data_IF_192801636933
#
_entry.id   IF_192801636933
#
_cell.length_a   1.000
_cell.length_b   1.000
_cell.length_c   1.000
_cell.angle_alpha   90.00
_cell.angle_beta   90.00
_cell.angle_gamma   90.00
#
_symmetry.space_group_name_H-M   'P 1'
#
loop_
_entity.id
_entity.type
_entity.pdbx_description
1 polymer ?
#
# COMPACT_ATOMS: atom_id res chain seq x y z
N UNK A 1 20.02 2.83 -16.55
CA UNK A 1 18.83 3.54 -16.51
C UNK A 1 17.70 2.81 -15.58
N UNK A 2 16.75 3.11 -14.90
CA UNK A 2 15.48 2.93 -14.32
C UNK A 2 14.52 3.02 -15.25
N UNK A 3 13.52 1.88 -15.76
CA UNK A 3 12.98 1.57 -16.44
C UNK A 3 11.08 2.26 -15.54
N UNK A 4 10.31 3.50 -16.91
CA UNK A 4 9.42 3.88 -15.93
C UNK A 4 8.49 2.43 -16.02
N UNK A 5 7.28 1.96 -15.42
CA UNK A 5 6.13 1.94 -14.91
C UNK A 5 5.06 2.08 -15.35
N UNK A 6 4.07 1.45 -16.42
CA UNK A 6 2.76 1.83 -16.90
C UNK A 6 1.93 1.25 -16.13
N UNK A 7 1.47 2.29 -15.36
CA UNK A 7 -0.06 1.99 -14.40
C UNK A 7 -0.82 2.52 -15.23
N UNK A 8 -1.80 1.23 -15.97
CA UNK A 8 -3.19 2.26 -16.45
C UNK A 8 -3.05 3.44 -17.61
N UNK A 9 -1.95 3.59 -18.10
CA UNK A 9 -2.01 4.97 -18.59
C UNK A 9 -0.73 5.69 -17.87
N UNK A 10 -1.11 5.74 -16.70
CA UNK A 10 -0.17 6.79 -15.40
C UNK A 10 1.91 6.13 -16.00
N UNK A 11 2.63 6.99 -16.02
CA UNK A 11 3.56 6.34 -15.95
C UNK A 11 3.88 6.74 -14.68
N UNK A 12 5.17 5.71 -13.96
CA UNK A 12 5.49 6.08 -12.68
C UNK A 12 7.18 5.81 -13.04
N UNK A 13 7.94 6.91 -11.98
CA UNK A 13 9.31 6.82 -12.58
C UNK A 13 10.17 7.61 -13.33
N UNK A 14 11.84 7.72 -13.35
CA UNK A 14 12.36 8.62 -13.73
C UNK A 14 11.45 9.83 -14.88
N UNK A 15 10.98 10.92 -14.49
CA UNK A 15 10.69 12.31 -15.34
C UNK A 15 9.52 12.20 -15.60
N UNK A 16 8.58 11.07 -15.13
CA UNK A 16 6.83 11.13 -14.98
C UNK A 16 6.80 12.13 -13.79
N UNK A 17 5.70 12.54 -14.18
CA UNK A 17 4.77 13.41 -12.53
C UNK A 17 4.89 12.61 -11.41
N UNK A 18 4.55 13.17 -10.25
CA UNK A 18 4.45 11.85 -9.14
C UNK A 18 3.27 11.53 -8.99
N UNK A 19 3.26 10.52 -9.07
CA UNK A 19 1.97 9.41 -8.83
C UNK A 19 1.49 9.21 -7.55
N UNK A 20 0.32 10.01 -6.87
CA UNK A 20 -0.75 10.20 -5.86
C UNK A 20 -1.42 8.93 -5.33
N UNK A 21 -1.09 8.28 -4.45
CA UNK A 21 -1.95 7.41 -4.38
C UNK A 21 -2.62 7.91 -2.71
N UNK A 22 -4.10 7.99 -2.38
CA UNK A 22 -4.70 8.01 -0.95
C UNK A 22 -4.50 7.19 -0.61
N UNK A 23 -4.12 6.84 0.78
CA UNK A 23 -4.34 5.60 1.24
C UNK A 23 -5.81 5.79 1.87
N UNK A 24 -7.00 5.12 1.46
CA UNK A 24 -8.26 4.75 2.27
C UNK A 24 -7.96 3.46 3.62
N UNK A 25 -7.23 2.53 3.56
CA UNK A 25 -7.09 1.86 4.06
C UNK A 25 -8.21 0.77 4.89
N UNK A 26 -8.48 0.86 6.12
CA UNK A 26 -10.08 0.43 6.98
C UNK A 26 -10.29 2.00 7.60
N UNK A 27 -10.09 2.99 7.16
CA UNK A 27 -10.41 4.04 7.60
C UNK A 27 -11.89 4.28 7.48
N UNK A 28 -12.64 3.15 6.23
CA UNK A 28 -14.24 3.17 6.17
C UNK A 28 -14.76 2.69 7.47
N UNK A 29 -14.19 2.22 8.27
CA UNK A 29 -14.58 1.08 9.46
C UNK A 29 -16.06 0.29 9.30
N UNK A 30 -15.77 -0.62 7.85
CA UNK A 30 -16.87 -1.37 7.41
C UNK A 30 -17.94 -0.88 6.71
N UNK A 31 -18.04 0.85 6.85
CA UNK A 31 -18.91 1.79 6.01
C UNK A 31 -18.88 1.70 4.82
N UNK A 32 -19.48 0.53 3.76
CA UNK A 32 -19.58 0.92 2.56
C UNK A 32 -19.47 2.28 1.58
N UNK A 33 -20.36 2.86 1.96
CA UNK A 33 -20.89 4.31 2.04
C UNK A 33 -20.04 5.36 1.93
N UNK A 34 -19.15 5.55 3.51
CA UNK A 34 -17.75 5.88 3.74
C UNK A 34 -17.15 5.84 2.36
N UNK A 35 -16.78 4.54 2.51
CA UNK A 35 -15.62 4.20 1.64
C UNK A 35 -15.75 4.75 -0.02
N UNK A 36 -16.99 4.94 -0.31
CA UNK A 36 -17.63 5.74 -1.72
C UNK A 36 -17.23 7.29 -1.70
N UNK A 37 -17.83 7.87 -0.69
CA UNK A 37 -17.30 9.20 -0.16
C UNK A 37 -15.66 9.40 0.37
N UNK A 38 -14.67 8.57 0.34
CA UNK A 38 -13.38 9.04 0.42
C UNK A 38 -13.17 8.76 -0.74
N UNK A 39 -13.78 7.81 -1.50
CA UNK A 39 -13.03 7.46 -3.53
C UNK A 39 -13.22 9.14 -3.82
N UNK A 40 -14.43 9.60 -3.59
CA UNK A 40 -14.71 10.99 -4.29
C UNK A 40 -14.08 12.06 -3.83
N UNK A 41 -14.00 11.65 -2.47
CA UNK A 41 -12.94 13.04 -1.77
C UNK A 41 -11.00 13.04 -2.71
N UNK A 42 -10.94 11.60 -2.83
CA UNK A 42 -9.51 11.49 -3.37
C UNK A 42 -9.46 12.14 -4.60
N UNK A 43 -10.49 11.58 -5.41
CA UNK A 43 -10.71 12.17 -6.94
C UNK A 43 -10.64 13.54 -7.02
N UNK A 44 -11.43 14.13 -6.32
CA UNK A 44 -11.59 15.71 -5.90
C UNK A 44 -10.45 16.04 -5.40
N UNK A 45 -9.48 15.61 -4.77
CA UNK A 45 -8.28 16.25 -4.59
C UNK A 45 -7.03 16.12 -5.62
N UNK A 46 -7.66 15.70 -6.78
CA UNK A 46 -6.58 15.29 -8.34
C UNK A 46 -5.07 14.17 -7.50
N UNK A 47 -5.92 13.15 -6.42
CA UNK A 47 -4.96 11.88 -6.28
C UNK A 47 -5.04 11.04 -7.94
N UNK A 48 -4.31 9.87 -8.02
CA UNK A 48 -4.13 9.27 -9.47
C UNK A 48 -4.59 8.04 -8.69
N UNK A 49 -4.23 8.19 -7.57
CA UNK A 49 -5.15 6.29 -7.03
C UNK A 49 -6.03 5.97 -6.07
N UNK A 50 -6.48 5.30 -5.48
CA UNK A 50 -6.70 5.03 -3.93
C UNK A 50 -6.71 3.68 -3.42
N UNK A 51 -6.36 3.63 -2.43
CA UNK A 51 -5.34 1.85 -2.32
C UNK A 51 -6.55 1.44 -0.61
N UNK A 52 -6.74 0.50 -0.67
CA UNK A 52 -7.75 -0.14 0.15
C UNK A 52 -6.38 -1.53 0.65
N UNK A 53 -7.47 -2.32 1.69
CA UNK A 53 -7.07 -3.44 2.49
C UNK A 53 -7.83 -5.03 1.96
N UNK A 54 -7.17 -5.95 1.47
CA UNK A 54 -8.59 -7.02 1.28
C UNK A 54 -7.77 -8.05 2.49
N UNK A 55 -8.36 -8.46 3.15
CA UNK A 55 -7.76 -9.69 3.92
C UNK A 55 -9.65 -10.46 5.01
N UNK A 56 -8.84 -11.37 5.07
CA UNK A 56 -10.13 -11.86 6.02
C UNK A 56 -9.35 -12.06 7.41
N UNK A 57 -10.38 -11.78 8.35
CA UNK A 57 -9.40 -11.32 10.05
C UNK A 57 -8.63 -12.78 10.06
N UNK A 58 -10.38 -13.78 10.00
CA UNK A 58 -9.43 -15.61 10.22
C UNK A 58 -7.98 -15.55 9.99
N UNK A 59 -7.51 -15.50 8.48
CA UNK A 59 -6.47 -15.75 7.75
C UNK A 59 -5.21 -14.45 8.85
N UNK A 60 -5.30 -13.95 9.32
CA UNK A 60 -3.94 -13.46 9.69
C UNK A 60 -3.91 -12.89 11.13
N UNK A 61 -5.09 -12.87 11.91
CA UNK A 61 -5.02 -12.76 13.40
C UNK A 61 -5.32 -14.33 13.91
N UNK A 62 -4.22 -14.53 14.81
CA UNK A 62 -3.87 -15.99 15.35
C UNK A 62 -4.97 -16.35 16.63
N UNK A 63 -5.56 -15.20 17.03
CA UNK A 63 -5.87 -14.86 18.45
C UNK A 63 -6.96 -13.71 18.42
N UNK A 64 -7.85 -13.93 20.08
CA UNK A 64 -8.86 -12.53 19.93
C UNK A 64 -8.52 -11.54 20.98
N UNK A 65 -7.20 -12.11 22.16
CA UNK A 65 -7.34 -11.53 23.13
C UNK A 65 -6.21 -10.74 22.75
N UNK A 66 -5.80 -10.63 21.59
CA UNK A 66 -4.56 -9.35 21.31
C UNK A 66 -5.70 -8.15 21.46
N UNK A 67 -5.50 -7.13 22.27
CA UNK A 67 -6.37 -5.76 22.27
C UNK A 67 -4.89 -4.70 21.53
N UNK A 68 -5.53 -3.30 21.28
CA UNK A 68 -5.22 -1.96 20.48
C UNK A 68 -5.46 -1.31 21.16
N UNK A 69 -4.26 -0.18 21.36
CA UNK A 69 -4.86 1.20 21.67
C UNK A 69 -4.50 2.08 20.70
N UNK A 70 -5.28 3.18 20.72
CA UNK A 70 -5.14 4.04 19.89
C UNK A 70 -6.09 5.49 20.10
N UNK A 71 -5.69 6.01 19.59
CA UNK A 71 -6.41 7.76 20.04
C UNK A 71 -7.28 7.66 18.65
N UNK A 72 -8.78 7.85 18.78
CA UNK A 72 -9.20 8.18 18.08
C UNK A 72 -10.32 9.96 18.59
N UNK A 73 -10.27 10.39 17.45
CA UNK A 73 -11.53 11.67 18.00
C UNK A 73 -10.90 12.51 19.16
N UNK A 74 -8.98 12.41 19.51
CA UNK A 74 -8.89 12.99 20.71
C UNK A 74 -9.07 11.97 22.05
N UNK A 75 -9.87 10.75 21.55
CA UNK A 75 -9.89 9.88 22.91
C UNK A 75 -9.11 9.05 22.62
N UNK A 76 -8.44 8.57 23.73
CA UNK A 76 -7.87 6.98 23.70
C UNK A 76 -9.13 5.91 23.77
N UNK A 77 -8.77 4.46 22.81
CA UNK A 77 -9.81 3.90 23.09
C UNK A 77 -9.09 2.44 23.22
N UNK A 78 -9.09 1.50 23.98
CA UNK A 78 -8.58 0.55 23.65
C UNK A 78 -9.67 -0.81 22.93
N UNK A 79 -9.27 -1.50 22.35
CA UNK A 79 -10.23 -3.01 21.84
C UNK A 79 -9.57 -4.06 21.18
N UNK A 80 -10.50 -4.81 21.05
CA UNK A 80 -9.92 -6.43 20.31
C UNK A 80 -9.29 -5.75 18.70
N UNK A 81 -7.98 -6.47 18.48
CA UNK A 81 -7.64 -6.39 17.26
C UNK A 81 -8.36 -7.15 16.60
N UNK A 82 -9.29 -8.54 16.74
CA UNK A 82 -9.89 -9.01 16.08
C UNK A 82 -11.00 -8.47 16.11
N UNK A 83 -11.82 -7.69 16.55
CA UNK A 83 -13.22 -7.13 16.59
C UNK A 83 -13.16 -6.13 15.77
N UNK A 84 -11.90 -5.10 16.00
CA UNK A 84 -11.63 -3.86 14.68
C UNK A 84 -10.92 -4.55 13.64
N UNK A 85 -11.02 -5.50 13.44
CA UNK A 85 -10.25 -5.37 11.83
C UNK A 85 -11.76 -6.43 11.23
N UNK A 86 -12.01 -7.21 12.23
CA UNK A 86 -13.25 -7.93 11.45
C UNK A 86 -14.39 -6.88 11.38
N UNK A 87 -14.55 -5.93 11.97
CA UNK A 87 -15.60 -5.07 11.66
C UNK A 87 -15.31 -4.15 10.47
N UNK A 88 -14.19 -3.96 10.22
CA UNK A 88 -13.40 -2.94 8.82
C UNK A 88 -12.86 -3.68 7.50
N UNK A 89 -13.64 -5.50 7.81
CA UNK A 89 -13.40 -6.21 6.35
C UNK A 89 -14.47 -6.09 5.24
N UNK A 90 -13.54 -5.98 4.56
CA UNK A 90 -14.97 -5.35 3.45
C UNK A 90 -15.21 -6.86 2.77
N UNK A 91 -16.80 -7.59 2.39
CA UNK A 91 -16.42 -8.43 1.52
C UNK A 91 -16.17 -8.31 0.44
N UNK A 92 -16.32 -9.34 -0.53
CA UNK A 92 -15.62 -9.65 -2.02
C UNK A 92 -16.47 -8.57 -3.06
N UNK A 93 -18.05 -8.67 -2.57
CA UNK A 93 -18.78 -7.96 -3.38
C UNK A 93 -18.46 -6.39 -3.49
N UNK A 94 -18.33 -5.70 -2.47
CA UNK A 94 -18.20 -4.13 -2.14
C UNK A 94 -17.01 -3.67 -2.51
N UNK A 95 -15.43 -4.83 -2.26
CA UNK A 95 -14.52 -4.24 -3.11
C UNK A 95 -14.61 -4.48 -4.36
N UNK A 96 -15.42 -5.26 -5.28
CA UNK A 96 -15.78 -4.71 -6.69
C UNK A 96 -16.08 -3.83 -7.18
N UNK A 97 -17.42 -3.19 -5.98
CA UNK A 97 -17.97 -1.85 -6.21
C UNK A 97 -17.29 -0.95 -6.20
N UNK A 98 -16.64 -0.71 -5.36
CA UNK A 98 -15.91 -0.22 -5.24
C UNK A 98 -14.85 0.73 -6.15
N UNK A 99 -13.95 -1.05 -6.89
CA UNK A 99 -13.19 -0.44 -7.88
C UNK A 99 -13.73 0.03 -8.86
N UNK A 100 -14.99 -0.34 -9.16
CA UNK A 100 -15.72 -0.08 -10.16
C UNK A 100 -15.83 1.76 -10.42
N UNK A 101 -16.33 1.65 -8.98
CA UNK A 101 -16.48 3.63 -8.03
C UNK A 101 -15.01 4.18 -8.90
N UNK A 102 -13.86 3.58 -8.36
CA UNK A 102 -12.83 4.27 -8.87
C UNK A 102 -12.51 4.60 -10.30
N UNK A 103 -13.18 3.52 -10.85
CA UNK A 103 -13.05 3.73 -12.28
C UNK A 103 -13.81 4.58 -13.09
N UNK A 104 -14.54 4.98 -12.75
CA UNK A 104 -15.92 6.28 -13.07
C UNK A 104 -15.31 7.22 -12.67
N UNK A 105 -14.80 7.48 -11.78
CA UNK A 105 -13.71 8.51 -10.85
C UNK A 105 -12.45 8.57 -11.29
N UNK A 106 -12.13 7.97 -12.68
CA UNK A 106 -10.74 7.95 -13.25
C UNK A 106 -9.26 7.76 -12.14
N UNK A 107 -9.95 7.19 -11.29
CA UNK A 107 -8.62 6.85 -10.10
C UNK A 107 -8.45 4.76 -10.53
N UNK A 108 -7.28 4.44 -10.19
CA UNK A 108 -6.46 3.81 -9.99
C UNK A 108 -7.03 3.03 -8.73
N UNK A 109 -7.75 2.36 -8.71
CA UNK A 109 -7.52 1.12 -7.57
C UNK A 109 -6.88 -0.17 -7.64
N UNK A 110 -6.25 -0.07 -5.98
CA UNK A 110 -5.78 -1.04 -5.71
C UNK A 110 -5.24 -1.24 -3.97
N UNK A 111 -5.01 -2.89 -4.03
CA UNK A 111 -5.20 -3.37 -2.82
C UNK A 111 -4.16 -3.99 -1.64
N UNK A 112 -3.68 -3.93 -0.98
CA UNK A 112 -2.65 -4.34 -0.27
C UNK A 112 -3.47 -6.11 0.45
N UNK A 113 -3.21 -6.89 -0.21
CA UNK A 113 -3.80 -8.70 0.53
C UNK A 113 -2.73 -9.05 1.22
N UNK A 114 -3.11 -9.89 2.31
CA UNK A 114 -2.21 -10.10 3.46
C UNK A 114 -2.50 -12.05 3.16
N UNK A 115 -2.64 -12.41 2.16
CA UNK A 115 -2.95 -13.79 1.62
C UNK A 115 -2.92 -14.13 -0.10
N UNK A 116 -2.29 -15.60 0.08
CA UNK A 116 -2.16 -15.58 -1.65
C UNK A 116 -3.66 -15.88 -2.27
N UNK A 117 -4.79 -16.43 -1.83
CA UNK A 117 -6.24 -15.88 -1.84
C UNK A 117 -6.70 -14.37 -2.33
N UNK A 118 -6.01 -13.74 -1.19
CA UNK A 118 -6.35 -12.15 -1.78
C UNK A 118 -5.87 -11.85 -2.76
N UNK A 119 -4.79 -12.04 -3.08
CA UNK A 119 -3.89 -11.67 -4.51
C UNK A 119 -4.64 -12.56 -5.03
N UNK A 120 -4.99 -13.55 -5.46
CA UNK A 120 -6.01 -14.03 -6.37
C UNK A 120 -7.48 -13.39 -7.28
N UNK A 121 -7.88 -13.00 -6.03
CA UNK A 121 -9.12 -12.35 -5.28
C UNK A 121 -9.17 -10.93 -5.96
N UNK A 122 -8.02 -10.41 -6.44
CA UNK A 122 -7.86 -9.09 -7.04
C UNK A 122 -7.59 -9.29 -8.27
N UNK A 123 -7.14 -10.03 -8.72
CA UNK A 123 -6.37 -11.04 -9.75
C UNK A 123 -8.01 -11.01 -10.75
N UNK A 124 -8.87 -11.61 -10.24
CA UNK A 124 -9.94 -11.77 -10.92
C UNK A 124 -10.90 -10.76 -10.61
N UNK A 125 -10.61 -9.50 -10.10
CA UNK A 125 -10.83 -8.35 -10.12
C UNK A 125 -10.45 -7.34 -11.24
N UNK A 126 -9.43 -7.94 -11.88
CA UNK A 126 -8.48 -7.15 -12.77
C UNK A 126 -7.96 -5.61 -11.94
N UNK A 127 -6.81 -6.51 -11.54
CA UNK A 127 -6.23 -4.98 -10.52
C UNK A 127 -5.65 -4.61 -11.39
N UNK A 128 -4.83 -3.69 -11.49
CA UNK A 128 -3.74 -3.00 -12.24
C UNK A 128 -2.52 -2.90 -11.31
N UNK A 129 -2.52 -2.81 -10.25
CA UNK A 129 -1.57 -2.81 -8.95
C UNK A 129 -1.50 -3.29 -8.08
N UNK A 130 -0.81 -3.81 -7.44
CA UNK A 130 -0.90 -4.44 -5.95
C UNK A 130 -0.17 -4.00 -5.32
N UNK A 131 -0.05 -4.13 -4.03
CA UNK A 131 0.69 -3.83 -2.58
C UNK A 131 0.60 -4.69 -1.36
N UNK A 132 2.03 -4.75 -1.43
CA UNK A 132 2.23 -5.90 -0.04
C UNK A 132 3.03 -4.16 1.47
N UNK A 133 2.42 -4.80 2.31
CA UNK A 133 2.79 -3.40 3.63
C UNK A 133 3.83 -3.89 3.88
N UNK A 134 4.46 -3.22 4.73
CA UNK A 134 6.21 -3.53 5.38
C UNK A 134 5.87 -4.60 6.15
N UNK A 135 5.06 -4.61 6.97
CA UNK A 135 4.57 -6.26 8.11
C UNK A 135 4.50 -7.59 7.00
N UNK A 136 4.71 -7.22 6.26
CA UNK A 136 4.50 -8.83 5.42
C UNK A 136 5.71 -8.60 4.10
N UNK A 137 6.91 -8.17 4.04
CA UNK A 137 7.83 -7.95 3.44
C UNK A 137 8.50 -9.47 3.36
N UNK A 138 9.05 -9.56 4.92
CA UNK A 138 9.34 -11.12 5.06
C UNK A 138 8.67 -12.28 4.54
N UNK A 139 7.29 -11.97 4.12
CA UNK A 139 6.36 -13.08 3.58
C UNK A 139 6.86 -13.90 2.18
N UNK A 140 8.01 -14.27 1.76
CA UNK A 140 8.31 -14.86 0.97
C UNK A 140 7.43 -15.61 0.04
N UNK A 141 7.07 -16.51 0.01
CA UNK A 141 5.20 -16.77 -0.43
C UNK A 141 4.58 -15.94 -1.06
N UNK A 142 4.03 -14.91 -0.19
CA UNK A 142 2.85 -14.05 -0.68
C UNK A 142 3.69 -12.89 -2.05
N UNK A 143 4.91 -13.13 -1.36
CA UNK A 143 5.89 -11.87 -2.86
C UNK A 143 5.67 -12.41 -3.85
N UNK A 144 6.62 -13.94 -3.88
CA UNK A 144 6.41 -14.72 -4.92
C UNK A 144 5.00 -14.69 -6.14
N UNK A 145 3.93 -15.08 -5.02
CA UNK A 145 2.77 -15.12 -5.59
C UNK A 145 2.02 -14.02 -5.86
N UNK A 146 2.51 -12.68 -6.23
CA UNK A 146 2.21 -11.56 -6.45
C UNK A 146 3.26 -11.17 -8.01
N UNK A 147 4.53 -11.62 -7.50
CA UNK A 147 5.28 -11.46 -8.78
C UNK A 147 5.00 -12.43 -9.97
N UNK A 148 4.06 -13.65 -9.31
CA UNK A 148 3.33 -14.65 -10.35
C UNK A 148 2.34 -13.89 -11.47
N UNK A 149 1.46 -13.38 -10.97
CA UNK A 149 0.48 -12.52 -11.60
C UNK A 149 1.23 -11.53 -13.00
N UNK A 150 2.14 -11.32 -12.76
CA UNK A 150 2.84 -10.80 -13.66
C UNK A 150 2.64 -8.75 -13.46
N UNK A 151 1.34 -8.65 -12.56
CA UNK A 151 1.17 -7.30 -12.01
C UNK A 151 1.85 -6.22 -11.63
N UNK A 152 2.31 -4.89 -12.05
CA UNK A 152 3.19 -4.17 -11.16
C UNK A 152 2.80 -4.30 -9.45
N UNK A 153 4.23 -4.30 -8.95
CA UNK A 153 3.47 -4.48 -7.41
C UNK A 153 4.64 -3.88 -6.64
N UNK A 154 4.06 -3.16 -5.66
CA UNK A 154 4.47 -1.99 -4.51
C UNK A 154 4.85 -2.87 -3.31
N UNK A 155 6.50 -2.63 -2.58
CA UNK A 155 6.75 -3.41 -1.62
C UNK A 155 7.27 -1.86 -0.51
N UNK A 156 6.20 -2.19 0.38
CA UNK A 156 7.06 -1.14 1.67
C UNK A 156 7.48 -1.74 2.23
N UNK A 157 8.74 -1.31 2.44
CA UNK A 157 10.08 -1.09 3.51
C UNK A 157 10.41 -0.97 5.11
N UNK A 158 9.30 -0.54 5.81
CA UNK A 158 9.00 0.82 6.33
C UNK A 158 9.71 -0.13 8.13
N UNK A 159 9.48 -1.71 7.52
CA UNK A 159 9.89 -2.97 9.03
C UNK A 159 10.62 -3.36 8.93
N UNK A 160 11.79 -3.37 7.93
CA UNK A 160 12.75 -4.11 7.39
C UNK A 160 14.52 -4.00 7.39
N UNK A 161 15.11 -4.97 7.24
CA UNK A 161 17.10 -4.29 7.06
C UNK A 161 16.62 -4.36 5.70
N UNK A 162 17.99 -4.08 5.20
CA UNK A 162 18.71 -3.86 3.69
C UNK A 162 18.80 -5.67 3.75
N UNK A 163 18.89 -6.63 4.06
CA UNK A 163 19.22 -7.79 3.98
C UNK A 163 17.74 -8.67 3.73
N UNK A 164 16.50 -7.80 4.20
CA UNK A 164 15.45 -8.37 4.36
C UNK A 164 14.68 -7.89 3.05
N UNK A 165 15.04 -6.70 2.37
CA UNK A 165 14.40 -6.65 1.16
C UNK A 165 15.16 -6.85 -0.11
N UNK A 166 16.29 -6.73 -0.02
CA UNK A 166 17.09 -8.04 -1.02
C UNK A 166 16.51 -9.33 -0.82
N UNK A 167 16.12 -9.74 0.34
CA UNK A 167 15.35 -11.14 -0.10
C UNK A 167 14.11 -11.25 -0.69
N UNK A 168 13.68 -10.34 -0.27
CA UNK A 168 12.27 -9.67 -1.06
C UNK A 168 12.13 -9.41 -2.47
N UNK A 169 13.28 -8.65 -2.97
CA UNK A 169 13.45 -8.10 -4.14
C UNK A 169 13.90 -9.31 -5.36
N UNK A 170 14.63 -10.01 -4.61
CA UNK A 170 15.08 -11.70 -5.40
C UNK A 170 14.18 -12.50 -5.40
N UNK A 171 13.32 -12.62 -3.91
CA UNK A 171 11.97 -13.44 -4.16
C UNK A 171 11.21 -12.65 -5.96
N UNK A 172 10.95 -11.71 -5.70
CA UNK A 172 9.75 -11.00 -6.63
C UNK A 172 10.46 -11.23 -7.74
N UNK A 173 11.64 -10.73 -8.34
CA UNK A 173 12.63 -11.14 -9.10
C UNK A 173 12.77 -12.80 -9.74
N UNK A 174 13.01 -13.71 -8.96
CA UNK A 174 13.01 -15.15 -9.28
C UNK A 174 11.53 -15.73 -9.38
N UNK A 175 10.64 -15.17 -8.93
CA UNK A 175 9.20 -15.47 -9.47
C UNK A 175 9.20 -15.00 -11.10
N UNK A 176 9.37 -14.34 -11.01
CA UNK A 176 9.40 -14.14 -12.70
C UNK A 176 8.71 -12.38 -13.07
N UNK A 177 8.52 -11.83 -11.64
CA UNK A 177 8.18 -10.41 -11.45
C UNK A 177 8.57 -9.33 -12.18
N UNK A 178 8.35 -8.01 -12.96
CA UNK A 178 9.77 -7.48 -13.50
C UNK A 178 8.87 -5.71 -13.13
N UNK A 179 7.83 -5.67 -12.79
CA UNK A 179 7.32 -4.02 -12.84
C UNK A 179 7.03 -4.17 -11.42
N UNK A 180 8.52 -3.55 -10.81
CA UNK A 180 8.50 -3.56 -8.65
C UNK A 180 8.87 -1.86 -9.00
N UNK A 181 7.65 -1.53 -7.90
CA UNK A 181 8.08 -0.06 -6.88
C UNK A 181 8.59 -0.46 -5.39
N UNK A 182 9.97 -0.06 -5.03
CA UNK A 182 9.63 -0.15 -3.31
C UNK A 182 9.39 1.30 -2.84
N UNK A 183 8.49 0.97 -2.01
CA UNK A 183 8.33 2.58 -0.92
C UNK A 183 9.50 2.28 0.37
N UNK A 184 10.20 3.74 0.66
CA UNK A 184 10.36 4.18 1.74
C UNK A 184 9.33 4.36 2.72
N UNK A 185 9.60 4.21 4.06
CA UNK A 185 8.35 3.92 4.55
C UNK A 185 9.20 4.05 6.40
N UNK A 186 8.60 4.38 7.40
CA UNK A 186 8.31 4.11 8.52
C UNK A 186 7.64 3.86 9.52
N UNK A 187 7.52 2.85 9.92
CA UNK A 187 6.20 2.10 10.48
C UNK A 187 5.80 2.77 11.65
N UNK A 188 6.06 3.99 12.05
CA UNK A 188 5.23 4.59 13.43
C UNK A 188 4.49 5.63 12.78
N UNK A 189 3.26 5.71 14.40
CA UNK A 189 2.03 6.53 13.74
C UNK A 189 1.88 7.26 14.50
N UNK A 190 1.92 8.99 14.39
CA UNK A 190 2.39 9.19 13.44
C UNK A 190 4.10 9.31 13.68
N UNK A 191 4.60 9.02 12.44
CA UNK A 191 6.44 8.99 12.28
C UNK A 191 6.91 10.37 12.76
N UNK A 192 7.84 10.18 14.09
CA UNK A 192 8.17 12.03 14.62
C UNK A 192 9.22 12.43 12.93
N UNK A 193 9.17 13.50 12.91
CA UNK A 193 10.26 14.29 11.76
C UNK A 193 11.42 14.16 11.24
N UNK A 194 12.14 13.70 12.99
CA UNK A 194 13.35 13.15 12.66
C UNK A 194 13.82 11.94 12.15
N UNK A 195 12.41 11.07 12.21
CA UNK A 195 12.77 9.53 11.48
C UNK A 195 12.14 9.17 9.96
N UNK A 196 11.55 10.31 10.04
CA UNK A 196 11.20 9.85 7.96
C UNK A 196 12.39 9.65 7.14
N UNK A 197 13.52 10.18 7.56
CA UNK A 197 15.23 9.65 6.68
C UNK A 197 14.40 9.85 4.65
N UNK A 198 14.25 10.77 4.75
CA UNK A 198 13.97 10.68 3.37
C UNK A 198 15.36 10.65 2.64
N UNK A 199 16.51 10.94 3.13
CA UNK A 199 17.96 10.14 2.46
C UNK A 199 18.36 8.96 1.83
N UNK A 200 17.08 7.87 2.50
CA UNK A 200 16.93 6.43 1.83
C UNK A 200 16.55 6.47 1.17
N UNK A 201 16.22 7.46 0.25
CA UNK A 201 15.26 7.10 -1.33
C UNK A 201 15.91 6.94 -2.38
N UNK A 202 17.34 8.04 -2.58
CA UNK A 202 18.19 7.79 -3.34
C UNK A 202 18.63 6.43 -2.93
N UNK A 203 19.36 6.26 -2.07
CA UNK A 203 20.05 5.32 -1.54
C UNK A 203 19.41 3.87 -1.97
N UNK A 204 18.14 3.49 -1.79
CA UNK A 204 17.34 2.27 -2.42
C UNK A 204 17.17 2.38 -3.64
N UNK A 205 17.28 3.28 -4.28
CA UNK A 205 17.26 3.71 -5.66
C UNK A 205 18.69 3.41 -6.16
N UNK A 206 19.59 3.26 -5.94
CA UNK A 206 20.80 2.88 -6.37
C UNK A 206 20.97 1.69 -6.01
N UNK A 207 20.55 1.38 -4.77
CA UNK A 207 20.88 -0.59 -4.54
C UNK A 207 20.18 -1.34 -5.62
N UNK A 208 18.82 -1.36 -5.86
CA UNK A 208 17.43 -1.65 -6.31
C UNK A 208 17.15 -1.80 -7.61
N UNK A 209 17.74 -0.62 -8.00
CA UNK A 209 17.47 -0.28 -9.58
C UNK A 209 15.82 0.12 -10.12
N UNK A 210 15.01 0.04 -8.92
CA UNK A 210 13.81 0.52 -9.68
C UNK A 210 12.90 2.06 -8.81
N UNK A 211 12.10 1.78 -9.48
CA UNK A 211 11.10 3.05 -8.81
C UNK A 211 11.68 2.86 -7.59
N UNK A 212 11.55 4.30 -6.60
CA UNK A 212 11.22 4.16 -5.03
C UNK A 212 10.03 5.70 -5.00
N UNK A 213 9.41 5.54 -4.31
CA UNK A 213 7.90 6.39 -3.52
C UNK A 213 8.41 6.60 -2.54
N UNK A 214 7.42 6.83 -1.37
CA UNK A 214 7.59 7.03 0.13
C UNK A 214 5.69 6.75 0.14
N UNK A 215 5.88 5.71 1.44
CA UNK A 215 4.63 6.19 2.47
C UNK A 215 4.68 6.49 3.51
N UNK A 216 3.64 8.32 3.82
CA UNK A 216 3.90 8.90 4.66
C UNK A 216 3.06 8.60 6.10
N UNK A 217 3.47 8.35 7.23
CA UNK A 217 2.90 8.41 8.08
C UNK A 217 3.08 9.84 9.26
N UNK A 218 3.78 10.89 8.47
CA UNK A 218 4.51 11.73 9.54
C UNK A 218 2.78 12.40 9.74
N UNK A 219 2.94 13.37 10.64
CA UNK A 219 1.78 15.08 10.20
C UNK A 219 2.08 15.82 9.63
N UNK A 220 1.08 15.91 9.20
CA UNK A 220 0.73 17.40 7.80
C UNK A 220 1.62 16.74 6.67
N UNK A 221 1.79 18.19 6.06
CA UNK A 221 2.03 17.39 4.60
C UNK A 221 3.89 18.42 4.26
N UNK A 222 4.78 18.28 5.37
CA UNK A 222 6.24 18.85 4.89
C UNK A 222 6.92 17.58 4.58
N UNK A 223 6.47 16.41 4.96
CA UNK A 223 7.34 15.29 4.51
C UNK A 223 6.99 15.17 2.93
N UNK A 224 5.82 14.97 2.94
CA UNK A 224 5.35 14.81 1.21
C UNK A 224 5.51 16.17 0.66
N UNK A 225 5.65 16.89 0.69
CA UNK A 225 6.09 18.57 -0.36
C UNK A 225 7.70 18.01 -0.23
N UNK A 226 8.78 17.69 0.85
CA UNK A 226 9.98 16.96 0.59
C UNK A 226 10.71 16.47 -0.53
N UNK A 227 9.54 15.40 -0.47
CA UNK A 227 9.80 14.31 -1.70
C UNK A 227 9.73 14.19 -2.33
N UNK A 228 8.80 15.41 -2.83
CA UNK A 228 8.42 15.52 -4.80
C UNK A 228 10.28 15.80 -5.43
N UNK A 229 11.03 16.61 -4.66
CA UNK A 229 12.21 17.12 -5.16
C UNK A 229 13.15 15.64 -5.44
N UNK A 230 12.91 15.01 -4.54
CA UNK A 230 13.43 13.59 -4.42
C UNK A 230 13.55 12.06 -5.45
N UNK A 231 12.58 12.40 -6.12
CA UNK A 231 11.84 11.37 -6.58
C UNK A 231 11.31 11.52 -8.47
N UNK A 232 12.28 12.73 -8.56
CA UNK A 232 12.01 12.93 -10.00
C UNK A 232 13.29 12.84 -10.75
#
# INVERSE_FOLDING_TARGET
MIKPIDISGRSIGPGAPCFIAAEIGINHNGDIQLAHNMIDVAADAGADAVKFQNYRTEDFLSGRELTYTYISQGHEVTESQWDMFKRCELPTEALAELRRHCERRNLVFFSTPTSEAGVEQLVRFGAHLLKNGSDYLVHLPLIRAMAATGIPTVLSTGMATLEEIDDAVHAFRDAGGRDLILLHCTSSYPTPPIEVNLRNIPALRERFGCPIGFSDHSDGITAAIGIRNSIS
#
